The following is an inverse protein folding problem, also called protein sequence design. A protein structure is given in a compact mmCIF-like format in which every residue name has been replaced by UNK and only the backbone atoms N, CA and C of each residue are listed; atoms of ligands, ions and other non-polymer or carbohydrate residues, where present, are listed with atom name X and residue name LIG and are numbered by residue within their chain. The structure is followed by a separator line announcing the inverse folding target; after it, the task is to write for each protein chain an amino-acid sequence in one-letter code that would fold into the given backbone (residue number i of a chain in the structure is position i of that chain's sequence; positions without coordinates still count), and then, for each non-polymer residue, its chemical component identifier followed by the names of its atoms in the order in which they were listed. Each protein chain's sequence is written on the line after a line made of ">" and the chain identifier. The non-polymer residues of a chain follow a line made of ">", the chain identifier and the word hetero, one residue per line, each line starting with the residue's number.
data_IF_118358733805
#
_entry.id   IF_118358733805
#
_cell.length_a   1.000
_cell.length_b   1.000
_cell.length_c   1.000
_cell.angle_alpha   90.00
_cell.angle_beta   90.00
_cell.angle_gamma   90.00
#
_symmetry.space_group_name_H-M   'P 1'
#
loop_
_entity.id
_entity.type
_entity.pdbx_description
1 polymer ?
#
# COMPACT_ATOMS: atom_id res chain seq x y z
N UNK A 1 22.97 -13.21 -10.62
CA UNK A 1 21.41 -14.04 -10.96
C UNK A 1 20.05 -12.78 -10.21
N UNK A 2 19.24 -12.12 -11.75
CA UNK A 2 17.80 -11.36 -10.77
C UNK A 2 17.47 -12.23 -10.08
N UNK A 3 16.42 -11.50 -9.11
CA UNK A 3 15.67 -11.98 -8.36
C UNK A 3 14.28 -13.23 -8.89
N UNK A 4 13.85 -12.44 -10.50
CA UNK A 4 13.46 -12.78 -11.33
C UNK A 4 13.55 -14.24 -12.02
N UNK A 5 14.81 -14.43 -12.06
CA UNK A 5 15.38 -16.08 -12.79
C UNK A 5 15.45 -17.08 -12.08
N UNK A 6 15.49 -16.49 -10.81
CA UNK A 6 15.35 -17.43 -9.68
C UNK A 6 13.79 -17.89 -10.03
N UNK A 7 12.75 -16.77 -9.85
CA UNK A 7 11.27 -17.22 -9.73
C UNK A 7 11.12 -18.52 -11.09
N UNK A 8 11.29 -17.53 -12.26
CA UNK A 8 11.50 -18.72 -13.76
C UNK A 8 11.75 -20.00 -13.52
N UNK A 9 12.85 -19.90 -12.93
CA UNK A 9 13.68 -21.82 -13.68
C UNK A 9 13.48 -22.24 -12.11
N UNK A 10 13.32 -22.14 -10.47
CA UNK A 10 13.41 -22.82 -9.49
C UNK A 10 11.91 -23.11 -9.00
N UNK A 11 11.30 -22.16 -9.18
CA UNK A 11 9.93 -22.32 -8.81
C UNK A 11 8.18 -21.54 -9.08
N UNK A 12 8.66 -21.99 -10.50
CA UNK A 12 7.66 -22.06 -11.66
C UNK A 12 6.02 -22.88 -10.59
N UNK A 13 5.55 -22.32 -11.39
CA UNK A 13 3.88 -22.54 -10.89
C UNK A 13 3.72 -21.97 -9.07
N UNK A 14 4.75 -21.95 -8.59
CA UNK A 14 4.45 -21.95 -6.87
C UNK A 14 3.79 -20.06 -6.38
N UNK A 15 3.66 -20.18 -5.23
CA UNK A 15 2.68 -18.92 -5.17
C UNK A 15 3.63 -18.50 -3.75
N UNK A 16 4.11 -16.89 -3.61
CA UNK A 16 4.73 -16.36 -2.37
C UNK A 16 3.60 -15.12 -1.80
N UNK A 17 4.01 -15.09 -0.68
CA UNK A 17 3.34 -13.56 -0.04
C UNK A 17 4.85 -13.01 -0.12
N UNK A 18 4.47 -11.92 -0.22
CA UNK A 18 5.25 -10.79 0.06
C UNK A 18 4.77 -9.41 0.55
N UNK A 19 5.38 -9.35 1.50
CA UNK A 19 5.02 -8.23 2.66
C UNK A 19 6.15 -7.62 3.94
N UNK A 20 5.83 -6.73 4.51
CA UNK A 20 6.91 -6.41 5.82
C UNK A 20 6.40 -6.85 6.79
N UNK A 21 8.05 -6.36 7.74
CA UNK A 21 8.27 -7.51 9.06
C UNK A 21 7.49 -6.42 10.08
N UNK A 22 7.30 -5.44 9.68
CA UNK A 22 7.25 -4.72 10.52
C UNK A 22 5.28 -4.22 10.43
N UNK A 23 4.87 -3.56 11.65
CA UNK A 23 3.36 -3.28 11.31
C UNK A 23 3.57 -1.66 11.65
N UNK A 24 2.34 -0.98 11.10
CA UNK A 24 1.98 0.14 10.81
C UNK A 24 0.63 0.31 11.05
N UNK A 25 0.47 1.49 12.20
CA UNK A 25 -0.72 1.72 11.89
C UNK A 25 -1.33 2.66 10.80
N UNK A 26 -2.65 2.98 11.08
CA UNK A 26 -2.90 3.91 9.67
C UNK A 26 -2.45 5.06 10.05
N UNK A 27 -2.70 6.06 11.32
CA UNK A 27 -2.01 6.60 11.52
C UNK A 27 -0.93 6.99 11.66
N UNK A 28 -0.10 5.91 11.72
CA UNK A 28 1.39 6.27 11.69
C UNK A 28 1.39 6.73 9.96
N UNK A 29 1.32 5.60 9.36
CA UNK A 29 1.24 6.19 7.76
C UNK A 29 0.71 7.62 7.15
N UNK A 30 -0.52 7.72 7.80
CA UNK A 30 -1.10 9.30 7.46
C UNK A 30 0.17 10.70 8.18
N UNK A 31 0.62 10.39 8.96
CA UNK A 31 1.45 11.33 9.33
C UNK A 31 2.63 10.56 8.38
N UNK A 32 3.60 10.08 8.35
CA UNK A 32 4.47 9.80 7.51
C UNK A 32 4.36 10.62 5.91
N UNK A 33 2.72 10.67 5.40
CA UNK A 33 2.34 11.28 4.32
C UNK A 33 2.56 12.53 4.88
N UNK A 34 1.77 13.38 5.30
CA UNK A 34 1.71 14.40 6.13
C UNK A 34 3.06 15.00 6.05
N UNK A 35 4.10 14.58 6.63
CA UNK A 35 5.65 14.76 7.01
C UNK A 35 5.99 14.69 5.47
N UNK A 36 6.05 14.17 5.16
CA UNK A 36 6.99 14.18 3.27
C UNK A 36 6.06 14.74 2.64
N UNK A 37 4.73 15.15 2.56
CA UNK A 37 3.76 16.43 2.04
C UNK A 37 4.27 18.11 2.43
N UNK A 38 4.82 17.49 3.57
CA UNK A 38 5.01 19.22 4.32
C UNK A 38 6.44 19.19 3.41
N UNK A 39 7.65 18.39 3.20
CA UNK A 39 9.07 18.73 2.94
C UNK A 39 8.30 19.09 1.09
N UNK A 40 7.53 18.47 0.63
CA UNK A 40 7.60 18.86 -0.76
C UNK A 40 6.44 20.05 -1.05
N UNK A 41 6.12 21.14 -0.14
CA UNK A 41 5.16 22.23 0.15
C UNK A 41 3.60 22.13 0.07
N UNK A 42 3.44 20.85 0.56
CA UNK A 42 1.97 20.63 0.46
C UNK A 42 1.76 20.14 2.01
N UNK A 43 0.86 21.01 2.35
CA UNK A 43 -0.20 21.23 3.84
C UNK A 43 -1.31 20.80 3.84
N UNK A 44 -1.50 19.34 4.23
CA UNK A 44 -2.91 18.91 4.15
C UNK A 44 -3.27 18.02 5.60
N UNK A 45 -4.47 18.32 5.98
CA UNK A 45 -4.92 18.26 7.55
C UNK A 45 -5.01 16.17 7.10
N UNK A 46 -4.69 16.06 8.37
CA UNK A 46 -5.25 14.72 8.18
C UNK A 46 -6.76 14.17 9.04
N UNK A 47 -7.81 13.97 8.32
CA UNK A 47 -8.98 13.82 8.79
C UNK A 47 -10.01 12.16 9.01
N UNK A 48 -10.35 12.03 9.89
CA UNK A 48 -11.23 10.63 10.20
C UNK A 48 -12.49 10.64 9.79
N UNK A 49 -12.19 9.88 9.00
CA UNK A 49 -13.69 9.95 8.47
C UNK A 49 -14.28 8.36 9.80
N UNK A 50 -15.93 8.57 9.33
CA UNK A 50 -16.75 7.47 9.92
C UNK A 50 -15.94 6.01 9.95
N UNK A 51 -16.01 5.10 11.23
CA UNK A 51 -15.57 3.89 11.08
C UNK A 51 -15.99 3.03 10.03
N UNK A 52 -15.35 2.02 9.43
CA UNK A 52 -15.67 0.93 8.60
C UNK A 52 -15.95 -0.21 8.84
N UNK A 53 -16.46 -0.98 8.36
CA UNK A 53 -16.18 -2.45 9.04
C UNK A 53 -14.73 -3.40 7.76
N UNK A 54 -13.86 -2.76 8.99
CA UNK A 54 -12.15 -3.74 8.31
C UNK A 54 -11.91 -4.50 9.25
N UNK A 55 -11.18 -4.94 8.60
CA UNK A 55 -10.06 -5.65 10.12
C UNK A 55 -9.44 -5.22 11.00
N UNK A 56 -9.39 -5.81 12.13
CA UNK A 56 -8.76 -4.31 12.91
C UNK A 56 -6.87 -4.42 12.44
N UNK A 57 -6.39 -5.60 12.17
CA UNK A 57 -5.15 -6.40 12.21
C UNK A 57 -4.87 -7.34 10.69
N UNK A 58 -4.26 -6.55 10.04
CA UNK A 58 -3.89 -7.85 8.69
C UNK A 58 -2.30 -7.60 8.60
N UNK A 59 -1.81 -8.81 8.46
CA UNK A 59 -0.53 -8.83 7.89
C UNK A 59 -0.79 -10.26 6.91
N UNK A 60 0.43 -10.69 6.51
CA UNK A 60 1.00 -11.44 5.57
C UNK A 60 2.40 -12.36 6.21
N UNK A 61 2.13 -13.70 6.30
CA UNK A 61 2.77 -14.71 6.90
C UNK A 61 3.88 -15.02 4.99
N UNK A 62 5.02 -14.21 5.30
CA UNK A 62 5.95 -14.24 4.24
C UNK A 62 7.40 -15.36 4.45
N UNK A 63 6.87 -16.24 5.23
CA UNK A 63 7.79 -17.27 5.77
C UNK A 63 8.52 -17.78 4.21
N UNK A 64 7.46 -18.41 3.70
CA UNK A 64 8.09 -19.11 2.26
C UNK A 64 9.14 -18.11 1.79
N UNK A 65 8.66 -16.91 1.59
CA UNK A 65 9.67 -15.77 0.68
C UNK A 65 10.66 -15.77 1.27
N UNK A 66 11.21 -15.44 2.61
CA UNK A 66 12.31 -15.51 3.65
C UNK A 66 13.51 -16.69 3.38
N UNK A 67 12.52 -17.83 3.43
CA UNK A 67 13.37 -19.61 3.35
C UNK A 67 13.70 -19.79 2.21
N UNK A 68 12.88 -19.75 1.14
CA UNK A 68 12.86 -19.94 -0.41
C UNK A 68 13.74 -18.98 -1.12
N UNK A 69 13.36 -17.86 -1.56
CA UNK A 69 13.81 -16.74 -2.31
C UNK A 69 14.89 -15.62 -1.56
N UNK A 70 15.08 -16.00 -0.04
CA UNK A 70 16.11 -15.19 0.46
C UNK A 70 15.73 -13.67 0.78
N UNK A 71 14.10 -13.87 1.09
CA UNK A 71 13.56 -12.29 0.60
C UNK A 71 13.90 -11.48 1.97
N UNK A 72 14.44 -10.22 1.87
CA UNK A 72 13.98 -9.28 3.30
C UNK A 72 13.65 -7.86 2.88
N UNK A 73 12.96 -7.43 4.14
CA UNK A 73 12.60 -6.32 4.18
C UNK A 73 13.09 -5.51 4.60
N UNK A 74 13.96 -4.71 3.41
CA UNK A 74 15.13 -3.63 4.04
C UNK A 74 14.34 -2.18 3.68
N UNK A 75 12.76 -2.42 3.35
CA UNK A 75 12.45 -0.88 3.46
C UNK A 75 11.66 -0.12 4.48
N UNK A 76 12.39 0.62 4.31
CA UNK A 76 12.00 1.82 5.02
C UNK A 76 10.57 2.25 4.80
N UNK A 77 9.86 2.65 6.58
CA UNK A 77 8.03 3.27 5.57
C UNK A 77 7.86 4.62 4.62
N UNK A 78 8.74 5.34 5.91
CA UNK A 78 9.50 7.10 5.25
C UNK A 78 9.88 6.69 3.55
N UNK A 79 10.88 5.49 3.72
CA UNK A 79 11.55 5.96 1.90
C UNK A 79 10.37 5.25 1.08
N UNK A 80 9.72 4.49 1.06
CA UNK A 80 8.73 4.29 0.43
C UNK A 80 7.48 5.15 0.18
N UNK A 81 7.28 5.93 1.06
CA UNK A 81 6.26 6.91 1.03
C UNK A 81 6.71 7.93 0.54
N UNK A 82 7.73 8.35 0.78
CA UNK A 82 8.71 9.40 -0.28
C UNK A 82 8.81 8.91 -1.97
N UNK A 83 9.50 7.80 -1.99
CA UNK A 83 9.19 7.47 -3.45
C UNK A 83 7.55 7.68 -4.05
N UNK A 84 6.81 6.78 -3.65
CA UNK A 84 5.24 6.85 -4.02
C UNK A 84 4.56 8.73 -4.26
N UNK A 85 5.40 9.45 -3.00
CA UNK A 85 5.12 10.76 -3.25
C UNK A 85 5.43 11.52 -4.15
N UNK A 86 6.85 11.30 -4.92
CA UNK A 86 7.57 11.34 -5.66
C UNK A 86 7.38 11.44 -6.96
N UNK A 87 6.97 10.12 -7.27
CA UNK A 87 6.27 9.84 -8.43
C UNK A 87 4.76 9.89 -8.55
N UNK A 88 4.05 10.12 -7.94
CA UNK A 88 2.68 10.80 -7.29
C UNK A 88 2.55 12.16 -8.26
N UNK A 89 3.77 13.04 -7.88
CA UNK A 89 3.96 14.31 -7.96
C UNK A 89 3.66 14.60 -9.96
N UNK A 90 4.62 14.22 -10.34
CA UNK A 90 4.80 12.90 -11.61
C UNK A 90 3.81 13.27 -12.62
N UNK A 91 2.90 12.19 -12.11
CA UNK A 91 1.68 11.72 -12.83
C UNK A 91 0.85 13.31 -13.26
N UNK A 92 0.08 12.88 -14.35
CA UNK A 92 -1.13 13.59 -14.87
C UNK A 92 -2.39 13.43 -13.91
N UNK A 93 -3.17 14.67 -13.79
CA UNK A 93 -4.26 14.35 -13.29
C UNK A 93 -5.12 13.48 -13.88
N UNK A 94 -5.90 12.54 -13.37
CA UNK A 94 -6.96 11.69 -14.24
C UNK A 94 -8.36 12.50 -13.53
N UNK A 95 -8.96 12.17 -14.39
CA UNK A 95 -10.76 12.66 -14.37
C UNK A 95 -11.07 10.74 -13.77
N UNK A 96 -11.47 10.81 -12.75
CA UNK A 96 -12.00 9.64 -12.14
C UNK A 96 -13.20 9.76 -12.74
N UNK A 97 -13.57 8.47 -13.27
CA UNK A 97 -15.14 7.53 -14.04
C UNK A 97 -15.96 7.26 -12.76
N UNK A 98 -17.40 8.18 -12.83
CA UNK A 98 -18.41 7.50 -11.83
C UNK A 98 -18.52 5.80 -12.16
N UNK A 99 -18.42 4.86 -11.33
CA UNK A 99 -18.62 3.89 -10.98
C UNK A 99 -19.81 3.51 -11.02
N UNK A 100 -20.67 2.70 -11.96
CA UNK A 100 -22.00 1.87 -11.57
C UNK A 100 -21.49 0.94 -10.89
N UNK A 101 -21.93 0.31 -9.45
CA UNK A 101 -21.94 -0.87 -8.75
C UNK A 101 -23.04 -1.72 -8.95
N UNK A 102 -22.54 -2.57 -9.56
CA UNK A 102 -23.78 -3.54 -9.25
C UNK A 102 -24.53 -4.05 -8.20
N UNK A 103 -23.75 -3.82 -7.18
CA UNK A 103 -24.41 -4.31 -5.56
C UNK A 103 -24.40 -2.92 -5.10
N UNK A 104 -25.40 -2.10 -4.83
CA UNK A 104 -25.43 -0.94 -3.61
C UNK A 104 -25.74 -1.06 -2.50
N UNK A 105 -26.36 -2.42 -1.78
CA UNK A 105 -26.92 -3.22 -0.55
C UNK A 105 -25.18 -2.66 0.09
N UNK A 106 -24.93 -1.63 1.35
CA UNK A 106 -24.05 -2.15 1.91
C UNK A 106 -22.83 -0.91 1.77
N UNK A 107 -23.04 -0.20 0.55
CA UNK A 107 -22.13 0.70 0.55
C UNK A 107 -21.88 1.99 0.91
N UNK A 108 -20.76 2.39 1.21
CA UNK A 108 -20.74 3.41 1.85
C UNK A 108 -21.21 5.24 1.46
N UNK A 109 -21.90 5.74 2.39
CA UNK A 109 -22.24 6.63 2.02
C UNK A 109 -21.42 7.80 1.07
N UNK A 110 -20.49 8.12 1.36
CA UNK A 110 -19.57 8.47 0.46
C UNK A 110 -19.11 7.96 -0.77
N UNK A 111 -19.92 6.98 -1.25
CA UNK A 111 -19.31 6.32 -2.61
C UNK A 111 -20.53 5.71 -3.40
N UNK A 112 -22.07 6.97 -2.61
CA UNK A 112 -22.91 6.79 -3.42
C UNK A 112 -23.13 8.23 -4.02
N UNK A 113 -23.09 8.51 -5.28
CA UNK A 113 -23.04 9.58 -5.78
C UNK A 113 -24.48 10.16 -6.10
#
# INVERSE_FOLDING_TARGET
>A
MEPFDILLNEFDGEIFNIGADKFFTLNQVAETVQEIGKKYGYDVPIEHGPPRHEVKHAYCDHSKAKNLLKFKDDTKLEELIENMFVWAMKQPNRKVKDMEYEITEGIYDYWKN
#
